data_IF_871809887008
#
_entry.id   IF_871809887008
#
_cell.length_a   1.000
_cell.length_b   1.000
_cell.length_c   1.000
_cell.angle_alpha   90.00
_cell.angle_beta   90.00
_cell.angle_gamma   90.00
#
_symmetry.space_group_name_H-M   'P 1'
#
loop_
_entity.id
_entity.type
_entity.pdbx_description
1 polymer ?
#
# COMPACT_ATOMS: atom_id res chain seq x y z
N UNK A 1 -0.23 -8.67 19.40
CA UNK A 1 -0.27 -7.31 18.41
C UNK A 1 0.67 -7.88 17.21
N UNK A 2 -0.26 -7.70 16.39
CA UNK A 2 0.12 -7.93 14.72
C UNK A 2 1.26 -7.64 14.32
N UNK A 3 2.56 -7.61 13.88
CA UNK A 3 3.46 -6.76 13.43
C UNK A 3 3.45 -5.97 12.22
N UNK A 4 3.64 -5.07 12.57
CA UNK A 4 3.22 -3.52 11.84
C UNK A 4 4.06 -4.01 10.78
N UNK A 5 2.70 -3.95 9.61
CA UNK A 5 3.75 -3.96 8.01
C UNK A 5 4.39 -2.91 7.66
N UNK A 6 5.84 -3.10 7.23
CA UNK A 6 6.85 -2.54 7.17
C UNK A 6 6.46 -1.83 5.89
N UNK A 7 5.26 -0.58 5.53
CA UNK A 7 5.18 -0.10 4.60
C UNK A 7 6.19 1.24 4.28
N UNK A 8 6.76 1.04 3.58
CA UNK A 8 7.97 1.85 2.97
C UNK A 8 7.82 3.32 3.06
N UNK A 9 6.56 3.19 2.36
CA UNK A 9 5.66 4.50 1.54
C UNK A 9 4.73 5.40 2.65
N UNK A 10 5.31 6.84 3.18
CA UNK A 10 4.78 7.37 4.26
C UNK A 10 3.56 7.70 3.76
N UNK A 11 3.53 8.14 2.68
CA UNK A 11 2.20 8.75 2.57
C UNK A 11 1.07 7.94 2.58
N UNK A 12 1.49 6.94 1.62
CA UNK A 12 0.46 5.51 1.46
C UNK A 12 0.32 5.12 3.22
N UNK A 13 0.98 5.17 4.21
CA UNK A 13 0.68 4.90 5.55
C UNK A 13 0.07 5.39 6.01
N UNK A 14 0.32 6.91 5.83
CA UNK A 14 -1.01 8.05 6.49
C UNK A 14 -1.97 8.01 5.70
N UNK A 15 -2.44 7.13 4.47
CA UNK A 15 -4.08 7.22 3.92
C UNK A 15 -4.62 6.11 4.81
N UNK A 16 -3.82 4.81 4.43
CA UNK A 16 -3.95 3.81 5.04
C UNK A 16 -4.68 3.69 6.72
N UNK A 17 -3.76 4.68 7.73
CA UNK A 17 -4.22 4.95 8.91
C UNK A 17 -5.53 6.14 8.87
N UNK A 18 -5.53 6.96 7.52
CA UNK A 18 -7.03 7.56 8.02
C UNK A 18 -8.46 6.89 7.49
N UNK A 19 -7.89 6.20 6.56
CA UNK A 19 -8.79 5.35 6.29
C UNK A 19 -9.58 4.11 6.53
N UNK A 20 -8.59 3.63 7.79
CA UNK A 20 -8.35 2.27 8.38
C UNK A 20 -8.36 1.05 7.45
N UNK A 21 -7.50 1.47 6.19
CA UNK A 21 -7.02 0.40 5.24
C UNK A 21 -6.05 -0.37 5.94
N UNK A 22 -5.92 -1.73 5.85
CA UNK A 22 -5.02 -2.61 6.31
C UNK A 22 -4.19 -3.36 5.07
N UNK A 23 -3.11 -3.60 5.17
CA UNK A 23 -2.48 -4.50 4.13
C UNK A 23 -3.13 -5.55 3.94
N UNK A 24 -4.22 -6.56 4.76
CA UNK A 24 -5.37 -7.37 4.68
C UNK A 24 -5.87 -6.84 3.41
N UNK A 25 -6.60 -5.98 3.10
CA UNK A 25 -7.76 -5.53 2.71
C UNK A 25 -7.58 -4.84 1.19
N UNK A 26 -6.13 -4.04 1.48
CA UNK A 26 -5.44 -4.20 0.31
C UNK A 26 -5.49 -5.01 -0.57
N UNK A 27 -4.72 -6.56 0.01
CA UNK A 27 -4.15 -7.31 -0.78
C UNK A 27 -5.81 -7.90 -1.10
N UNK A 28 -6.43 -8.28 -0.66
CA UNK A 28 -7.93 -9.08 -1.15
C UNK A 28 -8.19 -7.94 -2.22
N UNK A 29 -8.44 -6.93 -2.43
CA UNK A 29 -8.18 -5.73 -3.40
C UNK A 29 -8.18 -6.31 -4.93
N UNK A 30 -6.44 -6.38 -4.98
CA UNK A 30 -5.60 -6.88 -5.48
C UNK A 30 -5.61 -8.79 -5.80
N UNK A 31 -6.10 -8.87 -5.65
CA UNK A 31 -6.84 -10.53 -5.37
C UNK A 31 -4.96 -11.64 -5.22
N UNK A 32 -4.50 -10.94 -4.51
CA UNK A 32 -2.94 -11.48 -3.81
C UNK A 32 -2.68 -11.93 -2.39
N UNK A 33 -1.68 -12.69 -2.14
CA UNK A 33 -1.17 -13.28 -0.89
C UNK A 33 -0.73 -11.88 -0.05
N UNK A 34 -1.50 -11.52 1.35
CA UNK A 34 -1.23 -10.19 2.24
C UNK A 34 0.57 -10.33 2.55
N UNK A 35 1.07 -11.34 2.18
CA UNK A 35 2.53 -11.08 2.32
C UNK A 35 3.38 -10.77 1.57
N UNK A 36 3.06 -11.53 0.65
CA UNK A 36 3.46 -11.11 -1.05
C UNK A 36 2.91 -9.22 -1.04
N UNK A 37 2.31 -8.87 -0.94
CA UNK A 37 1.55 -7.41 -1.14
C UNK A 37 2.71 -7.07 0.11
N UNK A 38 2.70 -7.81 1.34
CA UNK A 38 3.47 -6.69 2.19
C UNK A 38 4.71 -6.70 1.52
N UNK A 39 5.97 -7.58 1.08
CA UNK A 39 6.81 -7.89 0.80
C UNK A 39 7.02 -6.49 0.04
N UNK A 40 5.97 -6.40 -1.06
CA UNK A 40 6.11 -5.00 -2.17
C UNK A 40 5.96 -3.92 -1.67
N UNK A 41 5.38 -3.84 -0.72
CA UNK A 41 5.00 -2.40 0.20
C UNK A 41 6.17 -2.16 1.30
N UNK A 42 7.12 -3.16 1.11
CA UNK A 42 8.14 -2.77 1.96
C UNK A 42 9.95 -2.73 1.28
N UNK A 43 9.29 -2.93 -0.13
CA UNK A 43 10.22 -3.04 -1.35
C UNK A 43 11.46 -4.12 -1.44
N UNK A 44 11.08 -5.08 -0.59
CA UNK A 44 12.21 -6.51 -0.98
C UNK A 44 11.34 -7.40 -2.32
N UNK A 45 10.46 -6.74 -2.84
CA UNK A 45 9.97 -7.32 -4.06
C UNK A 45 9.54 -6.07 -4.88
N UNK A 46 9.34 -5.94 -6.56
CA UNK A 46 8.88 -5.25 -7.20
C UNK A 46 7.24 -4.93 -6.95
N UNK A 47 6.72 -3.50 -6.41
CA UNK A 47 5.61 -3.41 -7.01
C UNK A 47 5.24 -2.40 -8.33
N UNK A 48 4.57 -3.33 -9.14
CA UNK A 48 4.07 -2.86 -10.69
C UNK A 48 3.31 -1.75 -10.48
N UNK A 49 3.40 -1.30 -11.36
CA UNK A 49 2.26 0.04 -11.94
C UNK A 49 0.84 -0.06 -11.87
N UNK A 50 0.52 -1.41 -12.21
CA UNK A 50 -1.29 -2.08 -12.08
C UNK A 50 -1.57 -1.93 -10.91
N UNK A 51 -0.46 -2.31 -10.01
CA UNK A 51 -0.54 -2.83 -8.38
C UNK A 51 -1.08 -1.75 -7.89
N UNK A 52 0.15 -0.64 -8.45
CA UNK A 52 -0.05 0.73 -7.76
C UNK A 52 -1.78 1.55 -7.78
N UNK A 53 -1.83 1.40 -8.70
CA UNK A 53 -3.14 1.70 -9.77
C UNK A 53 -4.75 1.46 -8.69
N UNK A 54 -4.55 0.41 -8.68
CA UNK A 54 -5.45 -0.84 -7.90
C UNK A 54 -5.75 -0.40 -6.56
N UNK A 55 -4.28 -0.21 -5.75
CA UNK A 55 -4.13 0.51 -4.39
C UNK A 55 -4.55 1.95 -4.30
N UNK A 56 -4.11 2.75 -5.33
CA UNK A 56 -4.57 3.70 -5.47
C UNK A 56 -6.67 4.26 -5.16
N UNK A 57 -6.63 3.55 -5.92
CA UNK A 57 -8.81 3.31 -6.36
C UNK A 57 -9.15 2.65 -4.53
N UNK A 58 -8.66 1.99 -3.71
CA UNK A 58 -8.92 2.47 -2.48
C UNK A 58 -8.86 3.00 -1.56
N UNK A 59 -8.43 4.67 -2.21
CA UNK A 59 -8.26 5.71 -1.37
C UNK A 59 -9.46 6.77 -1.76
N UNK A 60 -10.31 7.27 -1.06
CA UNK A 60 -11.77 8.28 -1.43
C UNK A 60 -10.82 9.90 -1.69
N UNK A 61 -9.66 9.85 -1.23
CA UNK A 61 -9.09 11.43 -1.33
C UNK A 61 -7.49 11.10 -1.36
N UNK A 62 -6.88 11.92 -1.96
CA UNK A 62 -5.21 11.79 -2.17
C UNK A 62 -4.94 10.53 -2.87
N UNK A 63 -5.29 10.02 -4.21
CA UNK A 63 -5.18 8.84 -4.39
C UNK A 63 -4.17 8.67 -5.52
N UNK A 64 -3.54 9.93 -5.77
CA UNK A 64 -2.80 9.87 -7.04
C UNK A 64 -1.32 9.30 -6.56
N UNK A 65 -0.83 8.06 -7.99
CA UNK A 65 -0.05 7.38 -7.45
C UNK A 65 1.61 8.33 -7.14
N UNK A 66 2.06 9.20 -7.46
CA UNK A 66 2.74 9.75 -7.53
C UNK A 66 2.96 10.59 -6.03
N UNK A 67 1.67 10.67 -5.50
CA UNK A 67 1.76 11.51 -3.63
C UNK A 67 1.82 9.79 -3.14
N UNK A 68 1.04 8.80 -3.22
CA UNK A 68 1.24 7.42 -2.58
C UNK A 68 2.09 6.91 -2.34
N UNK A 69 2.77 6.89 -3.63
CA UNK A 69 4.33 6.29 -3.73
C UNK A 69 5.69 7.10 -3.18
N UNK A 70 5.19 8.32 -2.77
CA UNK A 70 6.79 8.96 -3.10
C UNK A 70 7.52 8.54 -2.33
N UNK A 71 8.58 8.42 -2.74
CA UNK A 71 9.74 7.71 -1.65
C UNK A 71 10.12 8.55 -0.29
N UNK A 72 9.96 7.99 0.52
CA UNK A 72 10.62 8.82 2.20
C UNK A 72 11.90 8.98 1.78
N UNK A 73 12.14 9.87 1.77
CA UNK A 73 13.76 10.80 2.18
C UNK A 73 14.56 10.25 2.76
#
# INVERSE_FOLDING_TARGET
MGKQSNVAFSNLRAEMDRNDITVKQMAEALHMNRDTLGRKLARKSPLYLNEAFEIAKLFPKNNDIRFLFEEAS
#
